data_IF_192618764577
#
_entry.id   IF_192618764577
#
_cell.length_a   1.000
_cell.length_b   1.000
_cell.length_c   1.000
_cell.angle_alpha   90.00
_cell.angle_beta   90.00
_cell.angle_gamma   90.00
#
_symmetry.space_group_name_H-M   'P 1'
#
loop_
_entity.id
_entity.type
_entity.pdbx_description
1 polymer ?
#
# COMPACT_ATOMS: atom_id res chain seq x y z
N UNK A 1 -37.03 -7.24 -1.06
CA UNK A 1 -36.70 -7.16 0.35
C UNK A 1 -36.37 -5.77 0.16
N UNK A 2 -36.65 -4.92 0.60
CA UNK A 2 -35.93 -3.43 0.47
C UNK A 2 -34.98 -3.31 1.52
N UNK A 3 -33.45 -3.13 1.59
CA UNK A 3 -32.59 -3.43 2.67
C UNK A 3 -32.88 -1.51 3.66
N UNK A 4 -33.06 -2.14 4.95
CA UNK A 4 -33.81 -0.49 5.22
C UNK A 4 -32.58 0.52 4.86
N UNK A 5 -32.85 1.97 4.92
CA UNK A 5 -31.74 2.68 4.77
C UNK A 5 -31.31 3.00 5.73
N UNK A 6 -30.16 3.08 5.35
CA UNK A 6 -29.24 3.29 6.43
C UNK A 6 -29.48 5.10 7.20
N UNK A 7 -29.94 4.57 8.46
CA UNK A 7 -29.90 6.24 9.22
C UNK A 7 -29.04 6.93 9.37
N UNK A 8 -28.87 8.59 9.14
CA UNK A 8 -27.76 9.49 8.69
C UNK A 8 -26.78 9.45 10.19
N UNK A 9 -27.15 8.86 11.12
CA UNK A 9 -26.08 8.27 12.01
C UNK A 9 -25.37 7.43 12.26
N UNK A 10 -26.43 6.16 11.89
CA UNK A 10 -25.70 5.36 11.38
C UNK A 10 -24.47 5.23 10.35
N UNK A 11 -24.51 5.77 8.90
CA UNK A 11 -23.81 6.42 7.98
C UNK A 11 -22.69 7.14 8.62
N UNK A 12 -22.79 8.28 9.47
CA UNK A 12 -21.45 8.89 10.21
C UNK A 12 -20.43 8.13 11.30
N UNK A 13 -21.13 6.80 12.07
CA UNK A 13 -20.74 6.48 12.85
C UNK A 13 -19.62 5.04 11.60
N UNK A 14 -20.62 4.86 10.70
CA UNK A 14 -19.40 3.94 9.80
C UNK A 14 -18.38 4.35 9.23
N UNK A 15 -18.58 5.71 8.64
CA UNK A 15 -17.34 6.59 8.58
C UNK A 15 -16.53 6.59 9.18
N UNK A 16 -16.60 7.13 10.70
CA UNK A 16 -15.58 7.39 11.63
C UNK A 16 -14.82 6.19 11.66
N UNK A 17 -15.99 4.87 11.59
CA UNK A 17 -14.96 3.59 12.29
C UNK A 17 -13.47 3.17 10.70
N UNK A 18 -14.37 3.48 9.55
CA UNK A 18 -13.72 3.62 8.35
C UNK A 18 -12.40 4.23 8.13
N UNK A 19 -12.52 5.67 8.88
CA UNK A 19 -11.25 6.17 8.87
C UNK A 19 -10.06 5.79 10.16
N UNK A 20 -11.20 5.16 10.72
CA UNK A 20 -9.83 4.62 12.13
C UNK A 20 -9.64 3.70 11.97
N UNK A 21 -10.21 3.00 10.96
CA UNK A 21 -9.43 1.66 10.67
C UNK A 21 -8.12 1.92 9.56
N UNK A 22 -8.40 3.19 8.89
CA UNK A 22 -7.31 3.78 7.86
C UNK A 22 -6.04 3.90 8.46
N UNK A 23 -6.45 4.57 9.64
CA UNK A 23 -5.42 5.40 10.68
C UNK A 23 -4.78 3.98 11.50
N UNK A 24 -5.25 3.27 12.42
CA UNK A 24 -4.47 2.19 12.47
C UNK A 24 -3.92 1.48 11.86
N UNK A 25 -4.21 1.32 10.59
CA UNK A 25 -3.32 0.29 9.52
C UNK A 25 -2.25 1.24 8.63
N UNK A 26 -1.85 2.51 9.08
CA UNK A 26 -1.17 3.72 8.35
C UNK A 26 0.13 2.85 9.17
N UNK A 27 1.48 2.51 8.18
CA UNK A 27 2.87 2.76 8.74
C UNK A 27 3.46 3.72 7.60
N UNK A 28 3.07 5.24 8.28
CA UNK A 28 4.14 5.96 8.11
C UNK A 28 3.97 6.09 6.43
N UNK A 29 2.82 6.28 5.90
CA UNK A 29 3.10 6.88 4.57
C UNK A 29 2.38 5.64 3.39
N UNK A 30 2.28 4.70 4.00
CA UNK A 30 1.51 3.41 3.38
C UNK A 30 0.50 2.73 4.24
N UNK A 31 -0.50 1.99 3.50
CA UNK A 31 -1.66 1.34 4.39
C UNK A 31 -1.42 -0.01 4.63
N UNK A 32 -1.56 -1.08 5.49
CA UNK A 32 -1.13 -1.99 5.67
C UNK A 32 -2.82 -3.49 5.26
N UNK A 33 -3.06 -4.24 5.01
CA UNK A 33 -4.67 -4.55 5.02
C UNK A 33 -4.73 -5.02 6.26
N UNK A 34 -4.04 -5.55 7.13
CA UNK A 34 -4.46 -5.98 8.57
C UNK A 34 -2.86 -6.04 9.17
N UNK A 35 -3.20 -6.14 10.53
CA UNK A 35 -1.71 -6.14 10.85
C UNK A 35 -1.65 -7.28 11.40
N UNK A 36 -0.15 -8.32 12.06
CA UNK A 36 -0.20 -9.45 11.58
C UNK A 36 -0.47 -10.51 10.80
N UNK A 37 -1.27 -10.65 9.68
CA UNK A 37 -1.51 -10.88 8.96
C UNK A 37 -1.14 -11.37 7.43
N UNK A 38 -1.15 -9.12 7.20
CA UNK A 38 -0.52 -8.84 6.15
C UNK A 38 0.02 -7.76 5.79
N UNK A 39 1.12 -7.68 6.81
CA UNK A 39 1.95 -6.61 7.07
C UNK A 39 2.78 -5.57 6.33
N UNK A 40 2.22 -5.77 4.78
CA UNK A 40 2.97 -5.09 3.74
C UNK A 40 2.26 -4.24 2.97
N UNK A 41 2.71 -3.34 2.61
CA UNK A 41 1.60 -2.68 0.86
C UNK A 41 1.38 -3.69 0.09
N UNK A 42 -0.02 -3.98 -0.32
CA UNK A 42 -0.44 -4.83 -1.93
C UNK A 42 -1.06 -3.56 -2.22
N UNK A 43 -0.58 -3.79 -3.60
CA UNK A 43 -0.72 -2.86 -4.76
C UNK A 43 -2.60 -3.17 -5.26
N UNK A 44 -3.48 -4.33 -4.99
CA UNK A 44 -4.81 -4.12 -5.17
C UNK A 44 -5.42 -3.21 -3.73
N UNK A 45 -4.94 -3.39 -2.85
CA UNK A 45 -5.46 -3.03 -1.63
C UNK A 45 -4.73 -1.29 -1.09
N UNK A 46 -3.72 -0.98 -1.80
CA UNK A 46 -3.05 0.31 -1.76
C UNK A 46 -4.19 1.49 -2.95
N UNK A 47 -4.72 0.66 -3.76
CA UNK A 47 -5.62 1.21 -4.87
C UNK A 47 -6.72 1.99 -4.04
N UNK A 48 -7.27 0.75 -3.56
CA UNK A 48 -8.61 0.65 -2.69
C UNK A 48 -8.66 1.59 -1.55
N UNK A 49 -7.40 1.43 -0.91
CA UNK A 49 -6.91 2.39 0.30
C UNK A 49 -6.94 3.95 0.43
N UNK A 50 -5.87 4.15 -1.03
CA UNK A 50 -5.99 5.83 -1.81
C UNK A 50 -7.34 6.35 -1.38
N UNK A 51 -8.25 5.41 -2.21
CA UNK A 51 -9.91 6.22 -2.65
C UNK A 51 -10.24 6.83 -1.22
N UNK A 52 -10.19 6.11 0.00
CA UNK A 52 -10.78 5.69 1.24
C UNK A 52 -10.10 7.48 1.67
N UNK A 53 -8.59 7.46 1.96
CA UNK A 53 -8.06 7.91 2.09
C UNK A 53 -8.12 9.73 1.46
N UNK A 54 -8.47 9.46 0.29
CA UNK A 54 -8.86 10.89 -0.59
C UNK A 54 -10.26 11.62 0.12
N UNK A 55 -10.86 10.80 0.94
CA UNK A 55 -11.99 11.33 1.50
C UNK A 55 -12.29 12.57 2.87
N UNK A 56 -10.81 12.10 2.96
CA UNK A 56 -10.38 13.42 4.42
C UNK A 56 -9.05 13.43 4.68
N UNK A 57 -8.40 12.96 3.23
CA UNK A 57 -6.27 13.16 4.19
C UNK A 57 -5.95 13.10 2.39
N UNK A 58 -6.33 13.94 1.44
CA UNK A 58 -5.61 14.27 -0.07
C UNK A 58 -4.39 13.52 0.07
N UNK A 59 -3.28 14.33 0.68
CA UNK A 59 -1.58 14.01 1.15
C UNK A 59 -1.39 12.68 0.98
N UNK A 60 -2.44 12.26 2.13
CA UNK A 60 -1.77 10.73 2.70
C UNK A 60 -2.14 9.62 1.43
N UNK A 61 -3.38 10.25 1.07
CA UNK A 61 -4.03 9.24 -0.25
C UNK A 61 -2.52 9.03 -1.27
N UNK A 62 -1.75 10.05 -2.09
CA UNK A 62 -0.77 10.59 -2.52
C UNK A 62 0.17 9.53 -2.04
N UNK A 63 0.48 10.24 -1.00
CA UNK A 63 1.90 8.75 -0.18
C UNK A 63 0.97 8.04 0.13
N UNK A 64 0.27 7.37 -0.25
CA UNK A 64 0.41 5.75 -0.57
C UNK A 64 0.63 5.55 -2.03
N UNK A 65 0.29 6.11 -2.86
CA UNK A 65 0.85 5.77 -4.34
C UNK A 65 2.03 6.09 -4.24
N UNK A 66 2.47 7.33 -4.34
CA UNK A 66 4.34 7.29 -4.41
C UNK A 66 5.03 6.18 -3.62
N UNK A 67 4.69 5.26 -2.56
CA UNK A 67 4.69 4.71 -1.60
C UNK A 67 4.49 3.21 -2.62
N UNK A 68 3.37 2.66 -3.03
CA UNK A 68 3.60 1.94 -3.89
C UNK A 68 4.60 2.21 -5.52
N UNK A 69 4.42 3.41 -5.76
CA UNK A 69 5.77 3.83 -6.75
C UNK A 69 6.95 3.61 -6.46
N UNK A 70 7.32 3.49 -5.42
CA UNK A 70 8.62 3.35 -5.35
C UNK A 70 8.88 1.81 -5.36
N UNK A 71 8.26 0.84 -5.37
CA UNK A 71 8.49 -0.43 -5.16
C UNK A 71 8.60 -0.66 -7.34
N UNK A 72 8.10 0.37 -7.92
CA UNK A 72 8.40 -0.40 -9.38
C UNK A 72 9.73 -0.61 -9.96
N UNK A 73 9.79 -1.41 -10.76
CA UNK A 73 10.46 -2.30 -11.20
C UNK A 73 11.56 -0.82 -12.25
N UNK A 74 12.90 -1.12 -12.21
CA UNK A 74 13.34 -0.01 -12.52
C UNK A 74 14.40 -0.58 -13.75
N UNK A 75 14.59 -1.67 -14.39
CA UNK A 75 15.52 -2.42 -15.11
C UNK A 75 14.92 -4.23 -15.37
N UNK A 76 15.19 -4.83 -16.45
CA UNK A 76 15.08 -6.32 -16.89
C UNK A 76 14.01 -5.94 -17.65
N UNK A 77 13.04 -7.36 -18.15
CA UNK A 77 12.69 -7.60 -19.42
C UNK A 77 11.06 -6.93 -18.64
N UNK A 78 10.62 -6.99 -17.57
CA UNK A 78 9.42 -6.42 -17.11
C UNK A 78 9.74 -4.80 -16.14
N UNK A 79 10.68 -4.61 -16.59
CA UNK A 79 10.92 -2.58 -16.63
C UNK A 79 9.57 -1.60 -16.18
N UNK A 80 9.17 -1.66 -15.20
CA UNK A 80 7.78 -0.10 -15.44
C UNK A 80 6.81 -1.15 -14.68
N UNK A 81 7.01 -2.76 -14.48
CA UNK A 81 6.04 -3.34 -13.71
C UNK A 81 5.71 -2.43 -11.71
N UNK A 82 4.63 -2.47 -11.94
CA UNK A 82 4.34 -2.33 -10.40
C UNK A 82 4.39 -3.40 -9.43
N UNK A 83 4.98 -4.24 -8.19
CA UNK A 83 5.16 -5.61 -8.15
C UNK A 83 3.54 -5.22 -7.08
N UNK A 84 2.69 -6.67 -7.02
CA UNK A 84 1.81 -6.83 -5.64
C UNK A 84 1.93 -6.92 -4.68
N UNK A 85 3.26 -6.97 -4.44
CA UNK A 85 3.83 -6.44 -2.67
C UNK A 85 4.58 -5.60 -2.64
N UNK A 86 4.96 -4.76 -1.78
CA UNK A 86 6.35 -3.54 -1.58
C UNK A 86 6.19 -3.87 -0.40
N UNK A 87 7.20 -4.52 -0.48
CA UNK A 87 8.18 -4.79 1.15
C UNK A 87 9.24 -3.31 1.59
N UNK A 88 8.43 -2.76 2.50
CA UNK A 88 9.32 -1.61 3.65
C UNK A 88 10.87 -2.07 3.56
N UNK A 89 11.87 -1.21 3.38
CA UNK A 89 13.51 -1.59 3.44
C UNK A 89 13.44 -1.99 5.45
N UNK A 90 12.55 -1.28 6.19
CA UNK A 90 12.88 -1.84 7.56
C UNK A 90 12.28 -3.32 7.65
N UNK A 91 11.08 -3.22 6.98
CA UNK A 91 10.60 -5.00 7.30
C UNK A 91 11.73 -6.16 6.41
N UNK A 92 12.17 -6.04 5.43
CA UNK A 92 13.13 -6.45 4.83
C UNK A 92 14.57 -6.90 5.81
N UNK A 93 15.19 -5.78 6.56
CA UNK A 93 15.78 -6.52 7.65
C UNK A 93 15.61 -7.63 8.74
N UNK A 94 14.07 -6.90 8.93
CA UNK A 94 13.42 -7.95 10.20
C UNK A 94 13.28 -9.50 9.65
N UNK A 95 12.86 -9.91 8.34
CA UNK A 95 12.58 -10.87 7.34
C UNK A 95 13.34 -11.10 6.62
N UNK A 96 14.53 -11.93 6.24
CA UNK A 96 14.88 -12.23 5.74
C UNK A 96 14.35 -13.31 4.81
N UNK A 97 13.59 -13.03 3.98
CA UNK A 97 12.42 -13.19 2.78
C UNK A 97 13.60 -14.12 1.29
N UNK A 98 13.31 -15.55 1.62
CA UNK A 98 14.15 -16.25 0.76
C UNK A 98 14.31 -15.83 -0.56
N UNK A 99 14.98 -15.44 -1.20
CA UNK A 99 14.94 -14.97 -3.08
C UNK A 99 14.93 -16.03 -3.66
N UNK A 100 14.52 -16.92 -3.40
CA UNK A 100 14.10 -17.72 -4.36
C UNK A 100 12.41 -17.44 -4.65
N UNK A 101 11.85 -16.56 -3.97
CA UNK A 101 10.65 -15.71 -4.64
C UNK A 101 10.43 -15.09 -5.82
N UNK A 102 11.47 -14.51 -6.66
CA UNK A 102 11.63 -13.79 -7.64
C UNK A 102 11.61 -11.93 -7.36
N UNK A 103 11.06 -11.61 -6.34
CA UNK A 103 10.42 -10.51 -5.93
C UNK A 103 12.29 -9.97 -5.92
N UNK A 104 12.77 -9.26 -7.23
CA UNK A 104 14.37 -8.78 -7.11
C UNK A 104 13.98 -7.68 -7.15
N UNK A 105 13.63 -7.05 -6.18
CA UNK A 105 13.83 -5.33 -5.63
C UNK A 105 14.86 -5.02 -6.60
N UNK A 106 15.02 -3.93 -7.44
CA UNK A 106 15.56 -3.10 -7.51
C UNK A 106 17.65 -3.23 -7.60
N UNK A 107 17.73 -4.01 -8.81
CA UNK A 107 19.82 -2.97 -9.16
C UNK A 107 19.59 -2.24 -9.85
N UNK A 108 19.83 -1.02 -8.70
CA UNK A 108 20.65 -0.20 -9.07
C UNK A 108 21.75 -0.58 -10.49
N UNK A 109 21.22 0.14 -11.75
CA UNK A 109 22.30 0.25 -12.67
C UNK A 109 22.50 1.30 -12.65
N UNK A 110 24.27 0.79 -12.60
CA UNK A 110 25.72 1.36 -12.76
C UNK A 110 25.45 1.87 -14.09
N UNK A 111 25.69 3.62 -14.07
CA UNK A 111 25.92 3.83 -15.21
C UNK A 111 27.18 3.80 -15.82
N UNK A 112 27.76 3.23 -16.92
CA UNK A 112 29.11 3.13 -17.41
C UNK A 112 28.96 4.72 -18.49
N UNK A 113 29.53 5.29 -17.78
CA UNK A 113 30.23 6.59 -18.54
C UNK A 113 31.40 5.90 -19.55
N UNK A 114 30.92 6.34 -20.79
CA UNK A 114 31.84 6.51 -22.20
C UNK A 114 32.04 7.74 -22.64
#
# INVERSE_FOLDING_TARGET
MSLPALSTHNAQELKERAIQTLIDNDRGGYTIPTAGLYPFQWNWDAGVTALGWMTFDQQRAWDEFHSLLRGQWQSGSQEGLIPHIVFSSTLQQLFSWPRSMGLRGRRRGTQHSN
#
